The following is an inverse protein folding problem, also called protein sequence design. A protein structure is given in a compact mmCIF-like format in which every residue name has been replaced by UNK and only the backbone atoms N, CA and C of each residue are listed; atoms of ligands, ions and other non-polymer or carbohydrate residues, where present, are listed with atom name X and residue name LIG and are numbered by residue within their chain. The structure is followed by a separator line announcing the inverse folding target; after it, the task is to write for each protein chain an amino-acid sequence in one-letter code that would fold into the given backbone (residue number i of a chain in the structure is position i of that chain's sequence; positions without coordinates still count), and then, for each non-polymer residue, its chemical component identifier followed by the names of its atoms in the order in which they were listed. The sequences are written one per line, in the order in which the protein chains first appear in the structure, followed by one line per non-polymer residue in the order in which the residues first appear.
data_IF_039031681274
#
_entry.id   IF_039031681274
#
_cell.length_a   1.000
_cell.length_b   1.000
_cell.length_c   1.000
_cell.angle_alpha   90.00
_cell.angle_beta   90.00
_cell.angle_gamma   90.00
#
_symmetry.space_group_name_H-M   'P 1'
#
loop_
_entity.id
_entity.type
_entity.pdbx_description
1 polymer ?
#
# COMPACT_ATOMS: atom_id res chain seq x y z
N UNK A 1 33.64 17.76 -70.06
CA UNK A 1 33.90 16.59 -69.12
C UNK A 1 33.17 16.90 -67.83
N UNK A 2 32.41 15.74 -67.57
CA UNK A 2 31.67 15.12 -66.28
C UNK A 2 30.02 15.58 -66.29
N UNK A 3 29.33 14.87 -66.25
CA UNK A 3 28.17 14.78 -66.36
C UNK A 3 27.50 14.51 -64.41
N UNK A 4 26.40 15.21 -64.38
CA UNK A 4 25.98 14.89 -62.79
C UNK A 4 24.86 14.57 -62.69
N UNK A 5 24.60 13.16 -61.97
CA UNK A 5 23.51 12.69 -62.03
C UNK A 5 21.98 13.28 -61.29
N UNK A 6 21.01 13.66 -61.08
CA UNK A 6 20.20 13.97 -60.16
C UNK A 6 19.50 12.87 -60.10
N UNK A 7 20.08 12.24 -58.40
CA UNK A 7 19.18 10.91 -57.81
C UNK A 7 18.01 12.02 -56.66
N UNK A 8 16.45 11.62 -57.54
CA UNK A 8 15.14 12.01 -57.07
C UNK A 8 15.25 11.10 -55.22
N UNK A 9 14.99 11.59 -54.79
CA UNK A 9 14.88 11.18 -53.34
C UNK A 9 13.65 11.19 -52.56
N UNK A 10 12.82 10.00 -53.22
CA UNK A 10 11.45 9.78 -52.15
C UNK A 10 10.96 9.39 -50.91
N UNK A 11 10.77 10.11 -50.27
CA UNK A 11 10.52 10.17 -49.16
C UNK A 11 8.88 9.49 -48.34
N UNK A 12 8.94 8.02 -48.32
CA UNK A 12 7.95 7.72 -47.78
C UNK A 12 7.57 7.59 -46.28
N UNK A 13 6.20 8.47 -46.07
CA UNK A 13 5.82 8.83 -44.81
C UNK A 13 5.13 7.70 -44.04
N UNK A 14 5.62 7.02 -43.61
CA UNK A 14 4.87 5.67 -43.00
C UNK A 14 4.08 6.86 -41.56
N UNK A 15 2.82 6.30 -42.11
CA UNK A 15 1.61 7.13 -41.05
C UNK A 15 1.47 5.56 -39.48
N UNK A 16 2.33 6.11 -39.02
CA UNK A 16 1.36 5.04 -37.61
C UNK A 16 0.15 5.55 -37.18
N UNK A 17 -0.42 4.64 -37.72
CA UNK A 17 -1.72 4.39 -37.09
C UNK A 17 -1.63 4.13 -35.25
N UNK A 18 -1.66 4.83 -34.53
CA UNK A 18 -1.88 4.51 -33.40
C UNK A 18 -3.44 4.60 -32.74
N UNK A 19 -3.83 2.56 -32.88
CA UNK A 19 -4.86 2.74 -32.50
C UNK A 19 -5.20 2.99 -31.12
N UNK A 20 -6.58 3.60 -30.77
CA UNK A 20 -6.86 3.76 -29.60
C UNK A 20 -7.27 2.14 -28.84
N UNK A 21 -6.59 1.46 -28.42
CA UNK A 21 -7.18 0.04 -27.75
C UNK A 21 -7.97 0.82 -26.19
N UNK A 22 -9.37 0.87 -26.35
CA UNK A 22 -10.10 0.89 -25.40
C UNK A 22 -10.18 -0.25 -24.64
N UNK A 23 -9.58 -0.65 -23.59
CA UNK A 23 -9.15 -2.00 -22.95
C UNK A 23 -10.50 -2.01 -22.31
N UNK A 24 -11.22 -3.42 -22.62
CA UNK A 24 -12.37 -3.58 -21.76
C UNK A 24 -12.22 -3.48 -20.06
N UNK A 25 -13.00 -2.77 -19.67
CA UNK A 25 -13.28 -2.78 -18.21
C UNK A 25 -13.15 -3.62 -17.67
N UNK A 26 -12.94 -4.17 -16.83
CA UNK A 26 -12.89 -5.69 -15.76
C UNK A 26 -13.66 -5.54 -14.11
N UNK A 27 -14.42 -6.26 -13.90
CA UNK A 27 -14.99 -6.42 -12.54
C UNK A 27 -14.57 -5.37 -11.73
N UNK A 28 -13.18 -5.08 -11.37
CA UNK A 28 -12.65 -4.39 -10.13
C UNK A 28 -12.69 -2.88 -10.70
N UNK A 29 -12.44 -2.61 -11.88
CA UNK A 29 -12.29 -1.35 -12.55
C UNK A 29 -13.34 -0.39 -12.12
N UNK A 30 -14.57 -1.04 -11.98
CA UNK A 30 -15.92 -0.62 -11.36
C UNK A 30 -15.73 0.25 -9.58
N UNK A 31 -14.87 -0.63 -8.98
CA UNK A 31 -15.18 -0.68 -7.61
C UNK A 31 -14.32 1.02 -7.39
N UNK A 32 -15.09 1.86 -6.67
CA UNK A 32 -15.10 2.92 -6.03
C UNK A 32 -14.76 2.40 -4.84
N UNK A 33 -13.87 2.74 -4.07
CA UNK A 33 -14.00 2.53 -2.47
C UNK A 33 -13.70 3.81 -1.73
N UNK A 34 -13.82 5.09 -2.25
CA UNK A 34 -13.89 6.35 -1.81
C UNK A 34 -15.38 6.29 -1.48
N UNK A 35 -16.85 5.61 -1.94
CA UNK A 35 -18.33 5.36 -1.73
C UNK A 35 -18.78 5.35 -0.41
N UNK A 36 -18.79 6.31 0.02
CA UNK A 36 -19.17 6.49 1.60
C UNK A 36 -18.22 7.16 2.69
N UNK A 37 -16.91 7.54 2.20
CA UNK A 37 -16.11 8.07 2.56
C UNK A 37 -16.27 9.43 3.48
N UNK A 38 -16.92 10.81 3.07
CA UNK A 38 -17.89 11.23 3.13
C UNK A 38 -18.79 11.37 4.53
N UNK A 39 -18.46 11.51 5.79
CA UNK A 39 -19.52 11.24 6.87
C UNK A 39 -19.57 12.53 7.78
N UNK A 40 -20.21 13.01 8.29
CA UNK A 40 -20.61 14.41 9.01
C UNK A 40 -21.20 14.10 10.43
N UNK A 41 -22.01 13.06 9.92
CA UNK A 41 -23.13 12.31 11.25
C UNK A 41 -22.58 11.01 11.81
N UNK A 42 -21.73 9.98 11.41
CA UNK A 42 -21.91 8.60 11.61
C UNK A 42 -19.84 8.72 10.98
N UNK A 43 -19.05 7.15 11.45
CA UNK A 43 -17.84 6.67 11.32
C UNK A 43 -18.33 6.72 9.47
N UNK A 44 -17.63 7.00 8.34
CA UNK A 44 -17.37 6.96 7.22
C UNK A 44 -16.67 5.45 6.88
N UNK A 45 -16.88 5.12 5.73
CA UNK A 45 -16.44 4.01 4.82
C UNK A 45 -15.01 4.03 4.65
N UNK A 46 -13.99 3.40 4.77
CA UNK A 46 -13.02 3.90 4.77
C UNK A 46 -12.57 3.33 3.25
N UNK A 47 -11.76 3.95 2.48
CA UNK A 47 -11.31 3.51 1.04
C UNK A 47 -9.64 2.32 1.38
N UNK A 48 -9.93 1.31 1.57
CA UNK A 48 -9.38 0.29 2.39
C UNK A 48 -8.53 -0.48 1.22
N UNK A 49 -7.55 -0.54 1.17
CA UNK A 49 -6.74 -1.62 -0.16
C UNK A 49 -6.25 -2.42 0.19
N UNK A 50 -6.53 -3.81 0.20
CA UNK A 50 -6.48 -4.32 0.88
C UNK A 50 -6.77 -6.02 0.05
N UNK A 51 -6.09 -7.09 0.09
CA UNK A 51 -7.48 -9.08 -0.57
C UNK A 51 -8.69 -8.83 -0.11
N UNK A 52 -9.64 -9.69 -0.90
CA UNK A 52 -10.56 -10.32 0.09
C UNK A 52 -10.31 -11.06 1.31
N UNK A 53 -11.20 -10.40 2.11
CA UNK A 53 -11.30 -11.00 3.59
C UNK A 53 -9.67 -11.15 4.33
N UNK A 54 -9.16 -10.64 4.03
CA UNK A 54 -7.25 -10.28 4.23
C UNK A 54 -7.26 -9.79 5.54
N UNK A 55 -6.19 -10.33 6.39
CA UNK A 55 -5.60 -9.46 7.89
C UNK A 55 -4.93 -8.43 7.46
N UNK A 56 -4.09 -8.00 6.53
CA UNK A 56 -3.87 -6.81 5.84
C UNK A 56 -4.67 -5.88 5.18
N UNK A 57 -4.88 -4.86 5.75
CA UNK A 57 -5.48 -3.80 5.61
C UNK A 57 -4.85 -2.45 5.59
N UNK A 58 -4.80 -1.29 4.32
CA UNK A 58 -4.31 -0.48 4.70
C UNK A 58 -5.33 0.75 4.52
N UNK A 59 -5.25 1.55 5.31
CA UNK A 59 -6.72 2.88 5.13
C UNK A 59 -5.31 3.94 5.20
N UNK A 60 -4.99 5.02 4.79
CA UNK A 60 -4.17 5.88 4.96
C UNK A 60 -4.48 6.90 6.22
N UNK A 61 -3.91 7.74 7.20
CA UNK A 61 -4.08 7.86 8.36
C UNK A 61 -4.47 9.73 8.41
N UNK A 62 -5.78 9.06 7.56
CA UNK A 62 -6.05 10.87 7.56
C UNK A 62 -7.79 10.07 7.16
N UNK A 63 -8.81 10.53 8.18
CA UNK A 63 -9.98 9.91 8.65
C UNK A 63 -11.12 10.39 7.93
N UNK A 64 -10.63 12.15 7.92
CA UNK A 64 -12.11 13.09 7.54
C UNK A 64 -12.26 13.29 6.05
N UNK A 65 -11.65 12.74 5.02
CA UNK A 65 -11.66 12.84 3.90
C UNK A 65 -11.90 14.69 3.22
N UNK A 66 -11.90 15.55 3.98
CA UNK A 66 -11.96 16.99 3.56
C UNK A 66 -10.85 17.66 4.15
N UNK A 67 -10.08 17.12 5.00
CA UNK A 67 -8.74 17.53 5.02
C UNK A 67 -7.39 17.37 4.47
N UNK A 68 -6.50 18.12 4.08
CA UNK A 68 -5.35 18.11 2.86
C UNK A 68 -4.28 17.52 3.51
N UNK A 69 -4.80 16.78 5.11
CA UNK A 69 -3.79 16.49 6.05
C UNK A 69 -3.68 14.42 6.39
N UNK A 70 -2.29 14.42 6.37
CA UNK A 70 -2.26 13.07 6.38
C UNK A 70 -0.94 12.46 7.49
N UNK A 71 -1.49 11.96 8.52
CA UNK A 71 -0.52 11.42 9.55
C UNK A 71 0.42 10.20 9.52
N UNK A 72 1.04 9.92 7.88
CA UNK A 72 1.26 8.72 7.52
C UNK A 72 0.72 7.33 7.31
N UNK A 73 1.22 6.45 6.90
CA UNK A 73 1.03 5.16 6.57
C UNK A 73 0.65 3.90 7.46
N UNK A 74 -0.38 3.39 7.96
CA UNK A 74 0.01 2.63 8.74
C UNK A 74 0.26 1.29 8.55
N UNK A 75 0.69 0.35 8.99
CA UNK A 75 1.16 -1.45 7.94
C UNK A 75 0.15 -1.83 8.23
N UNK A 76 -0.87 -1.45 9.24
CA UNK A 76 -2.11 -2.66 9.38
C UNK A 76 -3.35 -1.41 10.24
N UNK A 77 -4.44 -1.66 9.42
CA UNK A 77 -6.18 -1.35 10.02
C UNK A 77 -6.62 -2.41 10.89
N UNK A 78 -6.41 -2.86 11.87
CA UNK A 78 -6.94 -4.08 12.32
C UNK A 78 -8.59 -4.11 12.64
N UNK A 79 -8.35 -2.65 13.35
CA UNK A 79 -10.08 -1.82 13.36
C UNK A 79 -10.55 -1.15 12.71
N UNK A 80 -11.80 -1.22 12.02
CA UNK A 80 -12.42 0.17 11.57
C UNK A 80 -12.71 1.36 12.57
N UNK A 81 -12.70 1.00 13.82
CA UNK A 81 -13.34 2.04 14.67
C UNK A 81 -12.18 2.31 16.43
N UNK A 82 -10.79 1.22 15.83
CA UNK A 82 -9.90 1.21 17.04
C UNK A 82 -9.06 1.17 16.75
N UNK A 83 -8.42 1.95 15.89
CA UNK A 83 -7.43 3.31 15.42
C UNK A 83 -6.62 1.89 14.31
N UNK A 84 -5.41 2.29 13.67
CA UNK A 84 -4.53 1.86 13.01
C UNK A 84 -3.13 1.99 14.21
N UNK A 85 -1.97 1.02 13.60
CA UNK A 85 -0.96 0.14 14.30
C UNK A 85 0.46 0.83 13.28
N UNK A 86 1.69 1.02 13.53
CA UNK A 86 2.45 1.36 12.83
C UNK A 86 2.56 2.22 11.82
N UNK A 87 3.10 3.41 11.88
CA UNK A 87 3.05 4.47 11.38
C UNK A 87 4.39 4.26 10.26
N UNK A 88 4.58 4.09 8.81
CA UNK A 88 5.52 4.23 8.53
C UNK A 88 5.54 6.14 7.89
N UNK A 89 6.78 6.37 7.59
CA UNK A 89 7.10 8.11 7.89
C UNK A 89 7.69 8.18 6.53
N UNK A 90 7.81 8.64 5.46
CA UNK A 90 8.73 9.02 4.53
C UNK A 90 8.95 10.45 5.04
N UNK A 91 10.64 10.54 5.02
CA UNK A 91 10.63 12.14 4.98
C UNK A 91 12.11 13.15 4.24
N UNK A 92 12.07 13.96 3.64
CA UNK A 92 13.04 14.29 2.64
C UNK A 92 13.39 15.79 3.64
N UNK A 93 14.32 16.14 3.48
CA UNK A 93 14.68 17.31 4.40
C UNK A 93 16.23 16.87 5.75
N UNK A 94 16.40 17.90 6.20
CA UNK A 94 17.62 17.72 7.75
C UNK A 94 16.75 17.06 8.47
N UNK A 95 17.71 16.43 9.01
CA UNK A 95 17.65 15.15 10.27
C UNK A 95 16.64 16.00 11.41
N UNK A 96 17.42 17.37 11.42
CA UNK A 96 16.75 18.47 12.95
C UNK A 96 15.60 18.69 12.24
N UNK A 97 14.81 18.81 11.25
CA UNK A 97 13.19 18.75 11.15
C UNK A 97 12.28 17.63 11.43
N UNK A 98 13.35 16.12 11.39
CA UNK A 98 12.84 14.95 11.45
C UNK A 98 11.82 14.80 13.07
N UNK A 99 10.81 15.09 12.88
CA UNK A 99 10.14 14.45 13.71
C UNK A 99 8.70 13.27 13.67
N UNK A 100 8.56 12.38 14.94
CA UNK A 100 7.50 11.30 15.24
C UNK A 100 6.26 11.93 14.93
N UNK A 101 5.97 13.02 14.83
CA UNK A 101 4.49 13.81 14.37
C UNK A 101 4.36 14.38 12.97
N UNK A 102 5.45 13.74 12.37
CA UNK A 102 4.95 14.70 10.70
C UNK A 102 3.51 13.94 10.37
N UNK A 103 3.07 15.24 9.37
CA UNK A 103 1.63 15.20 8.99
C UNK A 103 2.04 15.89 7.36
N UNK A 104 1.14 15.28 6.59
CA UNK A 104 1.55 15.61 5.11
C UNK A 104 0.63 16.43 4.47
N UNK A 105 0.94 17.61 3.62
CA UNK A 105 -0.38 17.70 3.04
C UNK A 105 0.18 16.81 1.38
N UNK A 106 -1.41 16.10 1.03
CA UNK A 106 -1.14 15.62 -0.16
C UNK A 106 -2.13 15.83 -1.21
N UNK A 107 -1.58 15.18 -2.53
CA UNK A 107 -2.85 15.55 -3.39
C UNK A 107 -2.12 14.23 -4.55
N UNK A 108 -2.56 14.05 -5.53
CA UNK A 108 -2.86 12.90 -6.55
C UNK A 108 -3.29 11.29 -5.83
N UNK A 109 -4.60 12.10 -5.09
CA UNK A 109 -4.39 10.53 -4.05
C UNK A 109 -5.63 9.49 -5.41
N UNK A 110 -4.69 8.09 -5.54
CA UNK A 110 -5.23 7.48 -6.02
C UNK A 110 -5.59 5.99 -4.58
N UNK A 111 -6.76 5.83 -4.92
CA UNK A 111 -7.12 4.20 -3.97
C UNK A 111 -8.18 3.51 -5.12
N UNK A 112 -7.44 2.12 -5.00
CA UNK A 112 -8.07 1.19 -5.61
C UNK A 112 -8.33 0.33 -4.17
N UNK A 113 -8.80 -1.22 -4.79
CA UNK A 113 -8.89 -1.94 -3.88
C UNK A 113 -7.24 -2.96 -3.69
N UNK A 114 -6.53 -2.62 -4.89
CA UNK A 114 -5.42 -3.42 -5.16
C UNK A 114 -4.02 -2.75 -5.18
N UNK A 115 -4.06 -1.33 -5.00
CA UNK A 115 -3.26 -0.29 -4.91
C UNK A 115 -3.44 0.78 -4.36
N UNK A 116 -2.30 1.84 -3.95
CA UNK A 116 -2.88 3.01 -3.42
C UNK A 116 -1.62 3.99 -3.78
N UNK A 117 -1.89 4.84 -4.20
CA UNK A 117 -0.73 6.07 -4.94
C UNK A 117 -1.18 8.00 -4.06
N UNK A 118 -0.12 8.17 -3.70
CA UNK A 118 -0.46 9.92 -3.33
C UNK A 118 0.89 10.26 -3.58
N UNK A 119 0.54 11.90 -3.81
CA UNK A 119 2.02 12.78 -3.76
C UNK A 119 2.02 13.65 -2.53
N UNK A 120 3.48 13.72 -1.66
CA UNK A 120 3.37 13.98 -0.66
C UNK A 120 4.08 15.53 -0.63
N UNK A 121 3.32 16.22 -0.59
CA UNK A 121 3.41 18.00 -1.37
C UNK A 121 4.75 18.36 -0.24
N UNK A 122 4.37 18.08 0.90
CA UNK A 122 5.52 19.04 1.85
C UNK A 122 7.07 18.77 1.95
N UNK A 123 7.37 17.22 0.91
CA UNK A 123 8.52 16.54 1.00
C UNK A 123 9.14 16.19 -0.55
N UNK A 124 8.00 16.43 -1.40
CA UNK A 124 7.88 15.90 -2.84
C UNK A 124 8.35 14.48 -2.65
N UNK A 125 7.36 13.31 -2.38
CA UNK A 125 7.79 12.36 -2.14
C UNK A 125 6.40 11.59 -3.17
N UNK A 126 6.33 10.79 -3.69
CA UNK A 126 5.15 9.52 -4.37
C UNK A 126 5.56 8.62 -3.66
N UNK A 127 4.68 8.24 -2.92
CA UNK A 127 4.09 7.29 -2.51
C UNK A 127 3.20 5.92 -3.23
N UNK A 128 3.67 4.84 -3.32
CA UNK A 128 2.88 3.77 -4.00
C UNK A 128 2.73 2.23 -2.70
N UNK A 129 1.71 2.06 -3.02
CA UNK A 129 1.24 0.27 -2.17
C UNK A 129 0.72 -0.18 -2.65
N UNK A 130 1.10 -2.07 -2.94
CA UNK A 130 0.37 -2.64 -2.97
C UNK A 130 0.33 -4.09 -1.60
N UNK A 131 -1.16 -4.41 -1.67
CA UNK A 131 -0.51 -5.55 -0.26
C UNK A 131 -1.08 -7.37 -0.93
N UNK A 132 -0.41 -7.98 -0.16
CA UNK A 132 -0.89 -9.12 -0.27
C UNK A 132 -2.23 -9.43 0.99
N UNK A 133 -1.69 -11.02 1.44
CA UNK A 133 -3.14 -11.36 2.55
C UNK A 133 -2.42 -10.45 4.05
N UNK A 134 -1.07 -10.79 4.17
CA UNK A 134 -0.34 -11.04 5.63
C UNK A 134 1.22 -9.61 5.34
N UNK A 135 0.66 -9.27 3.88
CA UNK A 135 2.56 -8.69 3.71
C UNK A 135 1.93 -7.51 2.79
N UNK A 136 2.65 -6.82 2.39
CA UNK A 136 2.70 -5.64 1.34
C UNK A 136 3.85 -5.04 0.81
N UNK A 137 4.22 -4.13 0.05
CA UNK A 137 5.18 -3.59 -0.72
C UNK A 137 4.78 -2.27 -0.74
N UNK A 138 5.88 -1.51 -0.76
CA UNK A 138 5.66 0.10 -0.64
C UNK A 138 7.10 0.69 -1.42
N UNK A 139 6.88 1.69 -1.92
CA UNK A 139 7.64 2.31 -2.32
C UNK A 139 7.72 4.02 -2.27
N UNK A 140 8.66 4.92 -1.57
CA UNK A 140 9.09 6.01 -1.95
C UNK A 140 10.01 6.85 -3.03
N UNK A 141 9.20 7.13 -4.21
CA UNK A 141 10.55 7.99 -4.81
C UNK A 141 10.79 9.54 -4.39
N UNK A 142 11.84 9.99 -4.02
CA UNK A 142 11.97 11.33 -3.98
C UNK A 142 12.42 12.39 -4.69
N UNK A 143 11.65 13.45 -5.04
CA UNK A 143 11.93 14.22 -5.98
C UNK A 143 13.04 15.00 -5.72
N UNK A 144 13.07 15.52 -4.67
CA UNK A 144 13.66 16.52 -2.99
C UNK A 144 15.23 16.26 -3.41
N UNK A 145 16.15 17.17 -3.96
CA UNK A 145 17.65 16.71 -3.88
C UNK A 145 18.11 17.24 -2.16
N UNK A 146 17.38 16.11 -0.94
CA UNK A 146 17.76 16.67 0.06
C UNK A 146 17.96 14.72 0.87
N UNK A 147 18.62 15.03 2.12
CA UNK A 147 18.65 13.57 2.69
C UNK A 147 17.35 12.91 3.05
N UNK A 148 17.43 11.85 2.68
CA UNK A 148 15.83 11.12 2.88
C UNK A 148 15.69 10.23 3.76
N UNK A 149 14.71 10.33 4.14
CA UNK A 149 15.07 8.86 5.80
C UNK A 149 13.36 8.30 5.23
N UNK A 150 13.27 6.79 6.24
CA UNK A 150 12.14 6.25 6.31
C UNK A 150 12.07 5.96 7.61
N UNK A 151 11.05 7.03 8.75
CA UNK A 151 10.78 6.38 9.88
C UNK A 151 9.29 5.62 10.02
N UNK A 152 9.81 4.75 11.27
CA UNK A 152 8.51 3.73 11.55
C UNK A 152 8.54 4.28 13.16
N UNK A 153 6.99 4.37 13.26
CA UNK A 153 6.27 4.82 14.39
C UNK A 153 5.14 4.06 15.26
N UNK A 154 5.60 3.58 16.65
CA UNK A 154 4.05 2.60 17.15
C UNK A 154 3.23 3.86 17.53
N UNK A 155 1.89 3.27 17.01
CA UNK A 155 0.49 4.47 17.85
C UNK A 155 0.51 4.50 19.29
N UNK A 156 0.55 2.65 19.70
CA UNK A 156 0.51 2.70 21.15
C UNK A 156 2.32 1.96 21.65
N UNK A 157 1.71 1.49 22.95
CA UNK A 157 2.93 1.14 23.26
C UNK A 157 3.63 -0.43 22.28
N UNK A 158 4.86 -0.18 22.33
CA UNK A 158 5.08 -0.86 21.07
C UNK A 158 7.08 -0.77 21.57
N UNK A 159 7.71 -1.87 20.20
CA UNK A 159 8.85 -1.93 20.79
C UNK A 159 9.74 -2.06 18.99
N UNK A 160 10.84 -1.16 18.53
CA UNK A 160 11.28 -1.24 17.33
C UNK A 160 12.66 -1.87 17.56
N UNK A 161 13.36 -2.98 16.72
CA UNK A 161 14.43 -3.15 16.77
C UNK A 161 14.64 -2.90 15.02
N UNK A 162 15.93 -2.68 14.85
CA UNK A 162 16.33 -1.96 13.43
C UNK A 162 18.18 -2.67 13.48
N UNK A 163 17.67 -3.55 12.41
CA UNK A 163 19.19 -4.10 12.33
C UNK A 163 19.59 -3.98 11.07
N UNK A 164 20.22 -3.79 10.00
CA UNK A 164 21.40 -3.93 8.84
C UNK A 164 20.18 -3.05 8.06
N UNK A 165 19.63 -3.79 6.95
CA UNK A 165 18.02 -3.09 5.99
C UNK A 165 16.80 -3.89 6.49
N UNK A 166 16.64 -3.77 7.83
CA UNK A 166 15.67 -4.76 8.58
C UNK A 166 14.68 -4.08 9.76
N UNK A 167 14.10 -3.75 9.39
CA UNK A 167 12.91 -3.28 11.47
C UNK A 167 12.24 -4.36 11.52
N UNK A 168 12.01 -4.76 12.57
CA UNK A 168 11.35 -5.84 13.21
C UNK A 168 10.58 -5.43 14.79
N UNK A 169 9.58 -5.71 15.14
CA UNK A 169 8.83 -5.76 16.64
C UNK A 169 7.58 -5.89 16.95
N UNK A 170 6.98 -4.85 17.79
CA UNK A 170 5.53 -4.94 17.86
C UNK A 170 5.05 -3.96 18.40
N UNK A 171 3.59 -3.94 18.05
CA UNK A 171 2.90 -2.80 18.81
C UNK A 171 1.64 -3.63 19.56
N UNK A 172 1.35 -2.83 20.84
CA UNK A 172 0.07 -3.09 21.34
C UNK A 172 -0.77 -2.56 20.98
N UNK A 173 -2.05 -3.24 20.49
CA UNK A 173 -3.26 -2.50 20.35
C UNK A 173 -4.46 -3.11 21.11
N UNK A 174 -4.97 -2.38 21.47
CA UNK A 174 -6.79 -3.61 22.00
C UNK A 174 -6.10 -4.62 22.78
N UNK A 175 -5.07 -4.91 23.54
CA UNK A 175 -4.29 -5.82 24.01
C UNK A 175 -4.22 -7.16 23.80
N UNK A 176 -3.75 -7.00 22.22
CA UNK A 176 -3.21 -7.64 21.53
C UNK A 176 -1.80 -7.39 20.81
N UNK A 177 -0.87 -7.79 20.56
CA UNK A 177 0.15 -7.96 19.94
C UNK A 177 0.12 -7.28 18.41
N UNK A 178 0.58 -6.37 17.72
CA UNK A 178 0.90 -6.86 16.26
C UNK A 178 2.68 -6.77 16.05
N UNK A 179 2.38 -7.73 15.38
CA UNK A 179 4.28 -7.92 15.49
C UNK A 179 3.91 -7.84 13.75
N UNK A 180 5.41 -6.97 13.31
CA UNK A 180 5.82 -6.67 11.85
C UNK A 180 7.39 -7.18 12.18
N UNK A 181 7.72 -7.63 10.44
CA UNK A 181 8.88 -7.90 10.14
C UNK A 181 9.21 -6.97 9.04
N UNK A 182 9.76 -6.45 8.56
CA UNK A 182 10.04 -4.64 7.69
C UNK A 182 11.53 -5.16 6.94
N UNK A 183 11.28 -5.36 5.33
CA UNK A 183 12.85 -5.36 4.79
C UNK A 183 13.49 -4.39 3.99
N UNK A 184 13.97 -3.49 3.44
CA UNK A 184 14.33 -2.24 2.68
C UNK A 184 15.08 -3.34 1.49
N UNK A 185 14.92 -3.03 0.09
CA UNK A 185 15.56 -3.28 -0.71
C UNK A 185 17.21 -2.54 -0.47
N UNK A 186 16.87 -1.23 -0.65
CA UNK A 186 18.47 -0.36 -0.50
C UNK A 186 18.91 -0.23 1.01
N UNK A 187 20.22 -0.97 1.34
CA UNK A 187 20.49 -0.69 2.58
C UNK A 187 20.74 0.78 2.96
N UNK A 188 20.35 0.93 4.42
CA UNK A 188 20.65 1.92 4.95
C UNK A 188 21.76 2.69 4.96
N UNK A 189 22.27 3.87 4.51
CA UNK A 189 23.48 4.00 5.54
C UNK A 189 23.31 5.06 6.75
N UNK A 190 22.51 5.31 7.29
CA UNK A 190 22.53 5.42 8.96
C UNK A 190 20.56 5.06 9.74
N UNK A 191 20.64 5.62 10.87
CA UNK A 191 19.48 5.94 11.62
C UNK A 191 19.98 5.76 12.70
N UNK A 192 18.81 5.84 13.48
CA UNK A 192 18.13 6.13 15.24
C UNK A 192 17.07 6.14 15.57
N UNK A 193 16.99 5.65 17.01
CA UNK A 193 16.02 6.03 17.52
C UNK A 193 15.15 7.68 17.72
N UNK A 194 14.56 7.80 17.96
CA UNK A 194 14.03 9.50 18.65
C UNK A 194 12.67 9.16 19.87
N UNK A 195 12.70 9.96 20.71
CA UNK A 195 12.18 10.07 21.98
C UNK A 195 10.37 10.01 21.41
N UNK A 196 10.09 9.26 21.59
CA UNK A 196 8.19 9.19 21.67
C UNK A 196 7.43 9.15 22.68
N UNK A 197 7.82 9.57 23.84
CA UNK A 197 7.60 9.05 25.21
C UNK A 197 6.84 8.06 25.28
N UNK A 198 5.49 7.47 25.63
CA UNK A 198 4.95 6.74 25.78
C UNK A 198 5.18 5.22 24.85
N UNK A 199 5.63 5.62 23.57
CA UNK A 199 5.65 4.89 21.85
C UNK A 199 7.10 5.19 21.22
N UNK A 200 7.51 3.97 20.58
CA UNK A 200 8.63 3.76 19.89
C UNK A 200 8.71 4.62 18.71
N UNK A 201 9.55 5.25 18.08
CA UNK A 201 9.91 5.53 16.77
C UNK A 201 11.40 5.26 16.34
N UNK A 202 11.87 4.62 15.57
CA UNK A 202 12.86 4.89 14.77
C UNK A 202 13.27 4.84 13.23
N UNK A 203 14.32 5.22 12.79
CA UNK A 203 14.46 5.74 11.15
C UNK A 203 16.11 5.52 10.48
N UNK A 204 15.55 5.24 9.23
CA UNK A 204 17.22 5.05 8.79
C UNK A 204 16.89 6.15 7.69
N UNK A 205 18.13 6.24 7.23
CA UNK A 205 18.80 7.12 5.56
C UNK A 205 19.16 6.42 5.08
N UNK A 206 18.89 7.24 3.90
CA UNK A 206 19.38 6.51 2.54
C UNK A 206 20.41 7.44 1.92
N UNK A 207 20.92 6.83 1.19
CA UNK A 207 22.68 7.64 0.34
C UNK A 207 22.01 8.37 -0.50
N UNK A 208 22.68 9.45 -1.06
CA UNK A 208 21.70 10.54 -2.01
C UNK A 208 21.80 10.01 -3.11
N UNK A 209 22.50 9.02 -3.76
CA UNK A 209 21.95 9.00 -5.13
C UNK A 209 21.06 7.53 -5.19
N UNK A 210 20.19 7.11 -3.98
CA UNK A 210 18.73 6.00 -4.01
C UNK A 210 17.87 7.29 -4.33
N UNK A 211 17.18 7.15 -5.50
CA UNK A 211 15.98 8.19 -5.61
C UNK A 211 15.05 7.42 -5.08
N UNK A 212 14.45 6.17 -5.50
CA UNK A 212 13.32 5.45 -4.98
C UNK A 212 13.88 4.42 -3.57
N UNK A 213 13.37 4.27 -2.74
CA UNK A 213 13.27 3.63 -1.35
C UNK A 213 12.12 2.71 -1.23
N UNK A 214 12.54 1.30 -1.94
CA UNK A 214 11.34 0.28 -1.99
C UNK A 214 11.50 -0.83 -0.17
N UNK A 215 10.88 -1.15 -0.18
CA UNK A 215 10.41 -1.90 1.14
C UNK A 215 9.48 -2.94 1.09
N UNK A 216 9.15 -4.03 1.52
CA UNK A 216 8.67 -4.90 1.80
C UNK A 216 8.08 -5.69 3.49
N UNK A 217 6.74 -5.40 3.73
CA UNK A 217 7.02 -5.98 5.10
C UNK A 217 5.68 -6.93 5.39
N UNK A 218 5.86 -8.05 6.03
CA UNK A 218 4.79 -8.79 7.05
C UNK A 218 4.50 -8.68 8.33
N UNK A 219 2.63 -8.62 8.77
CA UNK A 219 2.32 -8.68 9.59
C UNK A 219 2.48 -10.04 10.32
N UNK A 220 1.89 -10.24 11.88
CA UNK A 220 1.64 -11.24 12.65
C UNK A 220 0.71 -11.17 13.69
N UNK A 221 -0.03 -11.48 14.23
CA UNK A 221 0.01 -11.53 15.80
C UNK A 221 0.30 -12.38 16.03
N UNK A 222 1.06 -13.27 16.33
CA UNK A 222 1.77 -14.84 16.82
C UNK A 222 3.09 -14.20 16.93
N UNK A 223 3.93 -13.14 16.13
CA UNK A 223 5.09 -13.05 16.53
C UNK A 223 6.37 -12.77 15.24
N UNK A 224 7.36 -12.00 15.40
CA UNK A 224 7.92 -11.35 14.84
C UNK A 224 8.79 -12.09 13.32
N UNK A 225 9.23 -13.73 14.20
CA UNK A 225 9.28 -14.34 13.02
C UNK A 225 8.26 -15.02 12.18
N UNK A 226 7.38 -15.06 12.56
CA UNK A 226 6.11 -15.41 11.62
C UNK A 226 5.50 -14.40 11.06
N UNK A 227 5.75 -13.10 11.49
CA UNK A 227 5.41 -11.47 10.37
C UNK A 227 6.55 -12.10 8.98
N UNK A 228 7.93 -12.73 9.28
CA UNK A 228 8.70 -12.78 8.12
C UNK A 228 8.56 -13.85 7.55
N UNK A 229 7.53 -14.96 7.97
CA UNK A 229 7.24 -15.91 6.96
C UNK A 229 6.44 -15.51 6.21
N UNK A 230 5.19 -15.11 6.70
CA UNK A 230 3.86 -14.50 6.25
C UNK A 230 4.70 -13.41 5.02
N UNK A 231 5.60 -12.61 4.99
CA UNK A 231 6.15 -11.82 4.47
C UNK A 231 6.93 -12.90 3.06
N UNK A 232 7.52 -14.02 3.05
CA UNK A 232 8.58 -14.43 2.62
C UNK A 232 7.76 -15.61 1.72
N UNK A 233 6.45 -15.76 2.01
CA UNK A 233 5.53 -16.55 1.37
C UNK A 233 5.01 -15.94 -0.01
N UNK A 234 4.48 -14.40 0.34
CA UNK A 234 3.65 -13.72 0.05
C UNK A 234 4.00 -12.96 -0.96
N UNK A 235 5.25 -12.19 -0.81
CA UNK A 235 6.04 -10.86 -1.93
C UNK A 235 7.52 -11.64 -2.06
N UNK A 236 8.10 -12.00 -3.00
CA UNK A 236 9.39 -12.33 -3.24
C UNK A 236 10.35 -11.47 -3.23
N UNK A 237 9.95 -10.16 -4.06
CA UNK A 237 10.46 -8.60 -4.51
C UNK A 237 9.90 -7.68 -3.81
N UNK A 238 10.67 -6.61 -4.60
CA UNK A 238 10.58 -5.10 -4.38
C UNK A 238 9.30 -4.35 -5.07
N UNK A 239 8.74 -5.27 -6.44
CA UNK A 239 7.97 -4.50 -7.62
C UNK A 239 6.42 -4.27 -7.25
N UNK A 240 6.24 -3.08 -6.32
CA UNK A 240 4.95 -2.70 -6.65
C UNK A 240 3.86 -3.18 -7.85
N UNK A 241 4.62 -2.80 -8.60
CA UNK A 241 3.82 -3.25 -9.97
C UNK A 241 3.21 -4.48 -9.82
N UNK A 242 4.15 -5.52 -9.76
CA UNK A 242 3.36 -7.02 -10.04
C UNK A 242 2.86 -7.51 -8.69
N UNK A 243 2.83 -6.90 -7.40
CA UNK A 243 2.16 -7.44 -6.16
C UNK A 243 0.80 -6.58 -6.76
N UNK A 244 0.79 -4.99 -7.09
CA UNK A 244 -0.73 -4.89 -7.38
C UNK A 244 -1.42 -5.21 -8.52
N UNK A 245 -0.93 -6.27 -9.67
CA UNK A 245 -1.50 -6.81 -10.63
C UNK A 245 -1.88 -7.77 -10.15
N UNK A 246 -1.37 -8.79 -9.04
CA UNK A 246 -1.72 -10.01 -8.51
C UNK A 246 -2.69 -10.00 -7.71
N UNK A 247 -2.77 -8.70 -6.73
CA UNK A 247 -3.66 -8.40 -5.88
C UNK A 247 -5.24 -7.85 -6.48
N UNK A 248 -4.82 -6.91 -8.41
CA UNK A 248 -6.12 -6.92 -9.15
C UNK A 248 -6.52 -8.04 -9.55
N UNK A 249 -6.03 -9.30 -10.46
CA UNK A 249 -6.36 -10.75 -10.92
C UNK A 249 -6.67 -11.40 -9.40
N UNK A 250 -6.50 -11.04 -8.50
CA UNK A 250 -7.35 -11.78 -6.95
C UNK A 250 -8.86 -11.45 -7.06
N UNK A 251 -8.97 -9.77 -6.77
CA UNK A 251 -10.03 -8.82 -6.99
C UNK A 251 -11.10 -9.51 -8.51
N UNK A 252 -10.39 -9.42 -9.59
CA UNK A 252 -11.27 -9.84 -10.31
C UNK A 252 -12.11 -11.28 -10.53
N UNK A 253 -11.16 -11.85 -10.19
CA UNK A 253 -11.39 -13.91 -9.86
C UNK A 253 -12.27 -13.90 -9.07
N UNK A 254 -12.17 -12.49 -7.92
CA UNK A 254 -13.28 -13.00 -6.63
C UNK A 254 -14.75 -11.96 -7.40
N UNK A 255 -14.56 -11.08 -7.88
CA UNK A 255 -16.06 -9.86 -7.88
C UNK A 255 -16.64 -11.14 -8.98
N UNK A 256 -15.41 -11.35 -10.34
CA UNK A 256 -16.08 -11.80 -11.44
C UNK A 256 -17.46 -13.36 -11.31
N UNK A 257 -17.22 -14.26 -10.20
CA UNK A 257 -18.33 -14.30 -9.20
C UNK A 257 -19.74 -14.49 -9.90
N UNK A 258 -20.04 -12.86 -9.72
CA UNK A 258 -21.27 -12.68 -9.96
C UNK A 258 -21.09 -11.11 -11.55
N UNK A 259 -21.48 -12.03 -13.16
CA UNK A 259 -21.60 -11.16 -13.91
C UNK A 259 -22.90 -10.10 -14.08
N UNK A 260 -22.20 -9.11 -14.21
CA UNK A 260 -23.71 -8.40 -14.63
C UNK A 260 -23.89 -7.77 -15.92
N UNK A 261 -25.07 -8.22 -16.30
CA UNK A 261 -25.16 -7.68 -17.63
C UNK A 261 -25.88 -6.50 -18.18
N UNK A 262 -25.99 -5.34 -19.20
CA UNK A 262 -26.55 -4.27 -19.10
C UNK A 262 -26.31 -3.40 -18.04
N UNK A 263 -27.36 -2.43 -17.53
CA UNK A 263 -27.30 -1.15 -16.92
C UNK A 263 -26.13 -0.18 -17.49
N UNK A 264 -26.38 1.16 -16.57
CA UNK A 264 -25.33 2.06 -17.36
C UNK A 264 -23.95 1.74 -16.25
N UNK A 265 -22.69 2.62 -16.58
CA UNK A 265 -21.83 2.54 -15.92
C UNK A 265 -21.39 2.90 -14.31
N UNK A 266 -22.43 3.62 -13.91
CA UNK A 266 -23.25 4.09 -12.38
C UNK A 266 -23.66 3.03 -11.64
N UNK A 267 -24.73 2.25 -12.59
CA UNK A 267 -24.68 0.92 -11.84
C UNK A 267 -24.18 -0.04 -11.53
N UNK A 268 -23.23 -0.77 -12.31
CA UNK A 268 -21.70 -1.36 -12.49
C UNK A 268 -21.12 -1.06 -11.10
N UNK A 269 -21.09 0.19 -11.27
CA UNK A 269 -19.76 0.44 -10.21
C UNK A 269 -20.46 0.37 -9.08
N UNK A 270 -21.69 1.05 -8.61
CA UNK A 270 -22.35 1.01 -7.14
C UNK A 270 -22.62 -0.77 -7.15
N UNK A 271 -23.07 -1.62 -7.91
CA UNK A 271 -22.88 -2.77 -7.21
C UNK A 271 -21.79 -3.49 -7.67
N UNK A 272 -20.28 -3.36 -8.24
CA UNK A 272 -19.27 -3.85 -7.60
C UNK A 272 -18.60 -3.30 -6.37
N UNK A 273 -19.20 -2.20 -6.26
CA UNK A 273 -18.31 -1.57 -5.02
C UNK A 273 -19.40 -2.25 -3.92
N UNK A 274 -20.89 -2.22 -3.48
CA UNK A 274 -21.13 -2.76 -2.76
C UNK A 274 -20.67 -4.84 -2.64
N UNK A 275 -20.50 -5.40 -3.70
CA UNK A 275 -20.20 -6.61 -3.66
C UNK A 275 -18.90 -6.61 -2.89
N UNK A 276 -17.61 -5.78 -3.55
CA UNK A 276 -16.48 -5.01 -3.22
C UNK A 276 -16.39 -5.07 -0.97
N UNK A 277 -17.54 -4.65 -1.03
CA UNK A 277 -17.58 -4.34 0.71
C UNK A 277 -17.91 -5.26 1.37
N UNK A 278 -18.89 -6.14 0.78
CA UNK A 278 -18.78 -7.90 1.43
C UNK A 278 -17.61 -8.13 2.09
N UNK A 279 -16.42 -8.28 0.92
CA UNK A 279 -15.00 -9.06 1.31
C UNK A 279 -14.57 -8.33 2.15
N UNK A 280 -15.01 -7.32 2.98
CA UNK A 280 -14.20 -6.79 4.05
C UNK A 280 -14.42 -7.20 5.03
N UNK A 281 -15.22 -8.21 5.14
CA UNK A 281 -15.41 -8.53 6.30
C UNK A 281 -16.17 -10.29 6.11
N UNK A 282 -15.77 -11.28 6.86
CA UNK A 282 -15.31 -11.59 8.00
C UNK A 282 -14.01 -11.97 7.47
N UNK A 283 -13.28 -11.21 8.11
CA UNK A 283 -10.95 -11.43 8.20
C UNK A 283 -10.80 -12.47 8.41
N UNK A 284 -10.15 -13.46 7.57
CA UNK A 284 -9.01 -14.30 7.51
C UNK A 284 -8.11 -13.68 8.89
N UNK A 285 -7.68 -14.18 10.06
CA UNK A 285 -6.71 -13.83 10.54
C UNK A 285 -5.74 -15.04 10.80
N UNK A 286 -6.19 -16.32 10.13
CA UNK A 286 -5.60 -17.10 10.70
C UNK A 286 -3.89 -17.28 10.13
N UNK A 287 -3.27 -17.46 10.30
CA UNK A 287 -1.28 -17.80 10.17
C UNK A 287 -0.92 -18.95 10.43
N UNK A 288 -0.24 -19.69 9.26
CA UNK A 288 0.06 -21.52 9.32
C UNK A 288 -0.62 -21.78 10.14
N UNK A 289 -0.97 -22.85 8.92
CA UNK A 289 -1.93 -24.22 9.24
C UNK A 289 -1.95 -25.11 10.54
N UNK A 290 -1.15 -24.21 11.76
CA UNK A 290 -0.79 -25.10 12.50
C UNK A 290 -2.29 -25.80 13.73
N UNK A 291 -3.35 -24.78 13.68
CA UNK A 291 -4.44 -25.02 13.66
C UNK A 291 -5.58 -26.20 12.83
N UNK A 292 -5.05 -27.24 12.65
CA UNK A 292 -6.13 -28.55 11.94
C UNK A 292 -7.35 -28.11 13.07
N UNK A 293 -8.29 -27.19 12.54
CA UNK A 293 -9.57 -27.72 12.49
C UNK A 293 -10.30 -28.30 11.56
N UNK A 294 -10.40 -29.02 11.09
CA UNK A 294 -11.01 -30.41 10.08
C UNK A 294 -12.56 -29.99 10.60
N UNK A 295 -13.15 -29.03 9.79
CA UNK A 295 -14.56 -28.89 9.74
C UNK A 295 -14.81 -30.01 9.21
N UNK A 296 -15.16 -30.88 9.42
CA UNK A 296 -15.72 -32.07 8.38
C UNK A 296 -17.28 -31.55 8.46
N UNK A 297 -17.82 -31.20 7.28
CA UNK A 297 -19.14 -31.14 6.98
C UNK A 297 -19.53 -32.28 6.86
N UNK A 298 -20.09 -33.02 8.18
CA UNK A 298 -21.13 -34.54 7.58
C UNK A 298 -21.93 -34.19 6.25
N UNK A 299 -21.95 -35.29 5.72
CA UNK A 299 -22.86 -35.32 4.26
C UNK A 299 -24.39 -35.28 4.79
N UNK A 300 -25.13 -34.82 3.96
CA UNK A 300 -26.21 -34.76 4.27
C UNK A 300 -27.24 -36.28 4.17
#
# INVERSE_FOLDING_TARGET
MNRKSIISFFIFIEIVMVGCHTSVKEPVDYVNNRIGNISILLVPTFPTTHLPNSMLRMIPAHTEFVTDRMAGFPLNVPSHRWGDVLHLLPFCGDVKDLNPNLNYRYDQERSTPYRYSVWLDDYGIVTDFAPAAQSAVVSFAFERDAPRYIMLRTVNRGKIHMEGNTMSGFEICNGKKHYFWLEFEQRPVGGGGMDAGNTAAGYVQFAPEVKTVRLRYGISYISTEQAKKNLEKEITDYDVNRVAKNARDIWNKTLSRIEVEGGTENQKAVFYTALYRTYERMINISEDRSLSMVISLLPA
#
